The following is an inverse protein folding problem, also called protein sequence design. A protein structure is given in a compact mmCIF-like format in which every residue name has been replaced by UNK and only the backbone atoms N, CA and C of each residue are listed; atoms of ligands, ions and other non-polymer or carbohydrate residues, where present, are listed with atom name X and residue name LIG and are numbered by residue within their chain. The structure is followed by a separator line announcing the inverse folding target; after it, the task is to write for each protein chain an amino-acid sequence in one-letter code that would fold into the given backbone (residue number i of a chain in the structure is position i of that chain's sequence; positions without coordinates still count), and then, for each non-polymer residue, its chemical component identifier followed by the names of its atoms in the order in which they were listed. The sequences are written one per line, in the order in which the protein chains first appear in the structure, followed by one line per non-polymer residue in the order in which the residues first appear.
data_IF_767193137051
#
_entry.id   IF_767193137051
#
_cell.length_a   1.000
_cell.length_b   1.000
_cell.length_c   1.000
_cell.angle_alpha   90.00
_cell.angle_beta   90.00
_cell.angle_gamma   90.00
#
_symmetry.space_group_name_H-M   'P 1'
#
loop_
_entity.id
_entity.type
_entity.pdbx_description
1 polymer ?
#
# COMPACT_ATOMS: atom_id res chain seq x y z
N UNK A 1 -15.70 24.29 -9.65
CA UNK A 1 -16.10 23.37 -10.58
C UNK A 1 -16.51 22.26 -10.38
N UNK A 2 -17.57 21.62 -10.93
CA UNK A 2 -18.15 20.34 -11.26
C UNK A 2 -17.17 19.82 -11.55
N UNK A 3 -17.09 18.59 -10.96
CA UNK A 3 -15.82 17.18 -10.76
C UNK A 3 -17.35 15.95 -10.89
N UNK A 4 -16.66 15.40 -11.85
CA UNK A 4 -17.03 13.71 -11.91
C UNK A 4 -16.37 12.65 -11.72
N UNK A 5 -16.95 11.85 -10.75
CA UNK A 5 -16.02 10.81 -10.27
C UNK A 5 -15.13 9.86 -11.81
N UNK A 6 -14.27 9.42 -12.00
CA UNK A 6 -13.96 8.28 -12.56
C UNK A 6 -13.60 7.26 -12.22
N UNK A 7 -13.42 6.97 -10.46
CA UNK A 7 -13.09 5.66 -10.01
C UNK A 7 -12.69 5.99 -8.66
N UNK A 8 -12.66 4.67 -8.25
CA UNK A 8 -11.98 4.60 -6.66
C UNK A 8 -11.93 3.69 -6.50
N UNK A 9 -10.73 3.52 -5.51
CA UNK A 9 -10.17 2.16 -4.69
C UNK A 9 -10.03 2.61 -3.19
N UNK A 10 -11.15 1.70 -2.43
CA UNK A 10 -11.22 2.04 -1.23
C UNK A 10 -9.89 1.40 -0.43
N UNK A 11 -9.42 0.48 -0.52
CA UNK A 11 -8.15 -0.01 0.24
C UNK A 11 -7.28 0.92 0.23
N UNK A 12 -6.60 2.02 -0.54
CA UNK A 12 -5.90 2.60 -1.10
C UNK A 12 -6.74 4.32 -0.28
N UNK A 13 -7.68 4.23 -0.07
CA UNK A 13 -8.90 5.50 0.29
C UNK A 13 -8.27 6.27 -0.93
N UNK A 14 -8.09 5.92 -2.21
CA UNK A 14 -8.03 7.18 -3.26
C UNK A 14 -9.26 7.01 -3.94
N UNK A 15 -9.56 8.42 -4.50
CA UNK A 15 -10.53 8.56 -5.51
C UNK A 15 -9.94 9.47 -7.00
N UNK A 16 -10.18 8.72 -8.20
CA UNK A 16 -9.46 9.62 -8.86
C UNK A 16 -11.15 10.57 -10.09
N UNK A 17 -10.95 11.94 -10.03
CA UNK A 17 -12.08 12.78 -10.19
C UNK A 17 -12.12 13.81 -11.60
N UNK A 18 -12.66 14.24 -12.34
CA UNK A 18 -12.55 14.86 -13.44
C UNK A 18 -12.92 16.21 -13.52
N UNK A 19 -12.42 17.12 -13.94
CA UNK A 19 -13.42 18.39 -13.74
C UNK A 19 -12.95 18.95 -15.09
N UNK A 20 -13.74 19.41 -15.36
CA UNK A 20 -14.28 20.78 -17.41
C UNK A 20 -13.70 21.54 -16.34
N UNK A 21 -12.14 22.66 -16.78
CA UNK A 21 -12.11 23.70 -17.17
C UNK A 21 -11.72 24.00 -18.19
N UNK A 22 -11.90 25.53 -18.84
CA UNK A 22 -12.02 26.48 -19.48
C UNK A 22 -10.70 26.64 -19.88
N UNK A 23 -9.84 26.98 -19.00
CA UNK A 23 -8.06 26.90 -19.02
C UNK A 23 -7.76 25.83 -18.53
N UNK A 24 -6.02 25.62 -18.52
CA UNK A 24 -5.74 24.68 -18.16
C UNK A 24 -5.40 25.06 -17.00
N UNK A 25 -5.03 24.14 -16.07
CA UNK A 25 -5.17 24.62 -14.22
C UNK A 25 -3.31 23.99 -14.45
N UNK A 26 -3.21 24.94 -12.85
CA UNK A 26 -1.81 24.85 -12.59
C UNK A 26 -1.82 22.92 -11.73
N UNK A 27 -0.78 22.64 -12.14
CA UNK A 27 -0.89 21.10 -11.32
C UNK A 27 0.49 21.07 -10.85
N UNK A 28 0.52 19.79 -9.86
CA UNK A 28 2.05 19.33 -9.05
C UNK A 28 2.07 18.08 -9.79
N UNK A 29 3.79 18.00 -10.56
CA UNK A 29 3.79 16.79 -10.84
C UNK A 29 3.96 15.79 -9.84
N UNK A 30 3.81 14.49 -9.69
CA UNK A 30 4.49 13.52 -9.04
C UNK A 30 5.70 13.25 -9.41
N UNK A 31 6.31 13.09 -8.00
CA UNK A 31 7.84 12.15 -7.94
C UNK A 31 7.62 10.69 -8.07
N UNK A 32 7.82 9.74 -8.70
CA UNK A 32 7.72 8.18 -8.91
C UNK A 32 8.59 7.67 -9.32
N UNK A 33 9.81 8.62 -9.17
CA UNK A 33 11.09 8.22 -9.31
C UNK A 33 12.35 8.07 -7.94
N UNK A 34 11.93 9.03 -7.16
CA UNK A 34 12.56 9.08 -6.15
C UNK A 34 11.90 8.64 -5.18
N UNK A 35 12.42 7.73 -3.67
CA UNK A 35 12.30 7.05 -2.56
C UNK A 35 12.29 8.21 -1.85
N UNK A 36 11.71 8.61 -1.03
CA UNK A 36 11.58 9.73 0.06
C UNK A 36 12.35 9.57 1.26
N UNK A 37 13.20 10.38 1.60
CA UNK A 37 14.49 10.00 2.48
C UNK A 37 13.97 10.88 3.72
N UNK A 38 13.92 9.85 4.85
CA UNK A 38 13.72 9.96 6.51
C UNK A 38 14.54 11.55 6.80
N UNK A 39 14.17 12.73 7.16
CA UNK A 39 14.39 13.67 7.85
C UNK A 39 14.40 14.99 6.24
N UNK A 40 13.85 14.51 5.50
CA UNK A 40 13.70 15.48 4.00
C UNK A 40 12.73 16.34 4.86
N UNK A 41 12.60 18.10 3.96
CA UNK A 41 11.79 18.53 4.44
C UNK A 41 10.39 18.31 3.33
N UNK A 42 9.41 18.74 4.03
CA UNK A 42 8.18 18.25 2.98
C UNK A 42 7.25 19.46 3.24
N UNK A 43 6.19 19.88 2.60
CA UNK A 43 5.09 20.94 2.97
C UNK A 43 3.83 20.06 2.66
N UNK A 44 2.82 20.52 3.70
CA UNK A 44 1.49 19.71 2.79
C UNK A 44 0.69 20.59 2.65
N UNK A 45 -0.15 20.56 1.94
CA UNK A 45 -1.20 21.88 1.32
C UNK A 45 -3.16 20.81 1.24
N UNK A 46 -3.34 21.75 1.38
CA UNK A 46 -4.95 21.98 2.08
C UNK A 46 -5.86 22.74 3.02
N UNK A 47 -6.88 22.67 3.20
CA UNK A 47 -7.77 23.57 3.17
C UNK A 47 -8.67 22.91 4.42
N UNK A 48 -7.53 22.71 5.77
CA UNK A 48 -8.20 22.27 6.88
C UNK A 48 -9.26 23.42 7.59
N UNK A 49 -10.53 22.13 7.82
CA UNK A 49 -12.04 22.68 8.64
C UNK A 49 -12.92 23.14 6.93
N UNK A 50 -12.44 23.26 5.76
CA UNK A 50 -13.18 23.88 4.98
C UNK A 50 -13.77 25.38 5.35
N UNK A 51 -12.83 25.89 6.26
CA UNK A 51 -12.96 27.34 6.64
C UNK A 51 -12.77 28.59 5.33
N UNK A 52 -12.18 28.02 4.07
CA UNK A 52 -11.69 29.46 3.43
C UNK A 52 -12.20 28.93 2.03
N UNK A 53 -13.34 29.41 1.91
CA UNK A 53 -13.83 29.96 0.40
C UNK A 53 -12.75 30.96 -0.77
N UNK A 54 -11.65 31.22 -0.56
CA UNK A 54 -10.59 31.82 -1.08
C UNK A 54 -9.88 30.04 -1.38
N UNK A 55 -9.53 30.42 -2.96
CA UNK A 55 -8.87 28.81 -3.49
C UNK A 55 -7.22 28.87 -3.09
N UNK A 56 -6.94 29.65 -2.12
CA UNK A 56 -5.50 29.35 -1.72
C UNK A 56 -5.36 28.51 -0.72
N UNK A 57 -4.94 27.18 -1.11
CA UNK A 57 -4.51 26.19 0.60
C UNK A 57 -3.76 26.77 1.54
N UNK A 58 -4.16 26.34 2.52
CA UNK A 58 -3.08 26.36 4.16
C UNK A 58 -1.81 25.50 3.84
N UNK A 59 -0.67 25.89 4.38
CA UNK A 59 0.16 25.19 4.17
C UNK A 59 0.92 24.78 5.48
N UNK A 60 1.05 23.68 5.66
CA UNK A 60 1.81 23.22 6.95
C UNK A 60 3.38 22.70 6.34
N UNK A 61 4.57 23.02 7.23
CA UNK A 61 5.84 22.46 7.04
C UNK A 61 6.21 21.01 7.99
N UNK A 62 7.07 20.09 7.38
CA UNK A 62 7.63 19.38 8.64
C UNK A 62 8.63 18.88 7.61
N UNK A 63 9.05 17.12 8.29
CA UNK A 63 9.82 16.59 7.58
C UNK A 63 9.33 15.04 7.78
N UNK A 64 9.89 14.09 6.46
CA UNK A 64 9.42 13.32 6.53
C UNK A 64 10.40 11.69 8.09
N UNK A 65 9.12 11.82 8.72
CA UNK A 65 9.50 10.90 10.29
C UNK A 65 10.03 9.73 9.60
N UNK A 66 9.28 9.08 8.87
CA UNK A 66 9.40 7.59 8.41
C UNK A 66 8.84 7.18 7.51
N UNK A 67 9.48 5.81 6.51
CA UNK A 67 9.15 5.63 5.16
C UNK A 67 8.20 4.23 5.91
N UNK A 68 7.47 3.20 5.17
CA UNK A 68 7.01 2.13 4.72
C UNK A 68 6.10 1.82 6.38
N UNK A 69 5.54 2.52 6.38
CA UNK A 69 4.50 2.95 7.78
C UNK A 69 3.41 1.71 7.29
N UNK A 70 3.20 0.36 7.92
CA UNK A 70 1.84 -0.49 8.18
C UNK A 70 0.56 0.10 8.72
N UNK A 71 0.17 0.63 8.78
CA UNK A 71 -1.21 1.10 9.78
C UNK A 71 -2.81 0.12 10.28
N UNK A 72 -2.86 -0.16 11.33
CA UNK A 72 -3.97 -1.12 11.20
C UNK A 72 -5.14 -0.49 11.11
N UNK A 73 -6.35 -0.19 10.07
CA UNK A 73 -7.38 0.41 9.95
C UNK A 73 -8.54 -0.18 10.46
N UNK A 74 -9.02 0.71 11.49
CA UNK A 74 -10.04 0.19 11.83
C UNK A 74 -11.41 0.18 11.41
N UNK A 75 -11.05 0.95 9.84
CA UNK A 75 -12.53 0.68 8.55
C UNK A 75 -12.32 -0.44 8.27
N UNK A 76 -13.29 -1.29 7.39
CA UNK A 76 -13.32 -2.29 7.09
C UNK A 76 -12.85 -2.26 5.61
N UNK A 77 -11.69 -2.55 5.18
CA UNK A 77 -11.13 -2.57 3.57
C UNK A 77 -10.26 -1.59 3.02
N UNK A 78 -10.17 -0.97 4.34
CA UNK A 78 -8.69 0.11 4.06
C UNK A 78 -7.32 -1.11 4.64
N UNK A 79 -6.50 -0.80 3.88
CA UNK A 79 -4.89 -1.33 3.80
C UNK A 79 -4.13 0.11 3.63
N UNK A 80 -3.60 0.23 4.50
CA UNK A 80 -2.99 1.76 4.86
C UNK A 80 -1.19 0.77 4.92
N UNK A 81 -0.52 0.86 3.80
CA UNK A 81 0.30 0.32 3.91
C UNK A 81 1.46 1.02 2.87
N UNK A 82 3.00 0.65 3.80
CA UNK A 82 4.20 1.38 2.98
C UNK A 82 4.07 2.50 3.15
N UNK A 83 3.07 3.52 3.90
CA UNK A 83 2.66 4.68 4.36
C UNK A 83 3.86 5.74 4.86
N UNK A 84 4.07 7.04 4.13
CA UNK A 84 4.93 8.42 4.57
C UNK A 84 4.49 8.54 5.81
N UNK A 85 5.34 8.75 6.74
CA UNK A 85 4.99 9.18 8.19
C UNK A 85 5.62 10.57 8.09
N UNK A 86 5.14 11.72 8.07
CA UNK A 86 5.55 13.44 8.25
C UNK A 86 5.17 13.72 9.97
N UNK A 87 5.54 14.91 10.30
CA UNK A 87 5.53 15.57 11.07
C UNK A 87 4.84 17.13 11.15
N UNK A 88 4.92 17.39 9.71
CA UNK A 88 4.16 18.57 9.08
C UNK A 88 2.08 18.00 9.54
N UNK A 89 2.01 19.30 9.78
CA UNK A 89 0.68 19.36 10.80
C UNK A 89 -1.03 18.93 9.74
N UNK A 90 -1.12 17.51 9.65
CA UNK A 90 -2.44 17.19 8.55
C UNK A 90 -3.35 17.54 9.74
N UNK A 91 -4.65 17.96 9.37
CA UNK A 91 -6.10 18.15 10.22
C UNK A 91 -6.84 17.66 8.81
N UNK A 92 -8.12 17.39 9.46
CA UNK A 92 -9.34 17.25 8.55
C UNK A 92 -9.41 18.84 7.40
N UNK A 93 -9.61 17.88 6.14
CA UNK A 93 -9.22 19.21 5.11
C UNK A 93 -7.61 18.98 4.52
N UNK A 94 -7.19 18.84 5.10
CA UNK A 94 -5.74 18.39 4.05
C UNK A 94 -5.69 17.25 3.73
N UNK A 95 -6.53 16.19 4.01
CA UNK A 95 -6.39 14.51 3.63
C UNK A 95 -7.01 14.83 1.91
N UNK A 96 -6.24 14.37 1.10
CA UNK A 96 -6.38 14.43 -0.20
C UNK A 96 -5.82 15.21 -0.89
N UNK A 97 -5.24 16.28 0.12
CA UNK A 97 -3.85 17.21 -0.67
C UNK A 97 -2.87 16.77 -0.57
N UNK A 98 -1.62 17.30 -1.54
CA UNK A 98 -0.60 16.78 -1.31
C UNK A 98 0.34 17.00 -0.67
N UNK A 99 1.57 15.71 -0.36
CA UNK A 99 2.45 16.12 0.53
C UNK A 99 3.63 16.51 -0.43
N UNK A 100 4.14 17.72 -0.62
CA UNK A 100 5.91 18.32 -1.47
C UNK A 100 7.04 18.43 -0.88
N UNK A 101 7.63 17.87 -1.77
CA UNK A 101 9.13 18.02 -1.19
C UNK A 101 9.41 19.25 -1.73
N UNK A 102 11.26 19.65 -1.20
CA UNK A 102 11.74 20.88 -1.31
C UNK A 102 11.62 21.41 -3.06
N UNK A 103 11.72 20.46 -4.13
CA UNK A 103 11.97 20.73 -5.37
C UNK A 103 10.56 20.87 -6.03
N UNK A 104 9.33 20.98 -5.29
CA UNK A 104 7.83 21.30 -5.16
C UNK A 104 7.12 19.73 -6.47
N UNK A 105 7.58 18.92 -6.38
CA UNK A 105 6.63 17.55 -6.32
C UNK A 105 6.44 16.34 -5.64
N UNK A 106 5.14 16.06 -5.48
CA UNK A 106 4.29 15.51 -4.86
C UNK A 106 4.92 13.85 -4.73
N UNK A 107 5.17 13.74 -3.42
CA UNK A 107 6.15 12.60 -2.74
C UNK A 107 4.94 12.04 -2.50
N UNK A 108 3.23 12.30 -1.53
CA UNK A 108 2.46 11.84 -1.31
C UNK A 108 0.68 12.48 -1.80
N UNK A 109 -0.16 11.07 -1.49
CA UNK A 109 -1.62 12.07 -1.37
C UNK A 109 -1.61 11.93 0.52
N UNK A 110 -1.86 13.33 1.24
CA UNK A 110 -2.05 13.41 2.34
C UNK A 110 -3.64 12.38 3.03
N UNK A 111 -3.88 11.39 3.81
CA UNK A 111 -4.77 10.82 3.91
C UNK A 111 -5.03 10.94 5.58
N UNK A 112 -4.46 10.20 6.33
CA UNK A 112 -5.17 10.51 7.67
C UNK A 112 -3.75 10.89 9.09
N UNK A 113 -4.03 10.79 10.09
CA UNK A 113 -3.34 11.31 11.21
C UNK A 113 -3.74 10.19 12.22
N UNK A 114 -2.88 9.23 12.90
CA UNK A 114 -3.02 9.02 14.40
C UNK A 114 -3.40 10.52 15.39
N UNK A 115 -4.36 10.37 16.41
CA UNK A 115 -4.78 11.21 16.94
C UNK A 115 -6.22 10.50 17.88
N UNK A 116 -6.54 11.31 18.85
CA UNK A 116 -7.74 10.21 19.99
C UNK A 116 -8.29 11.48 19.81
N UNK A 117 -7.95 13.17 19.28
CA UNK A 117 -8.76 14.40 19.82
C UNK A 117 -9.28 14.48 18.41
N UNK A 118 -8.71 13.91 17.00
CA UNK A 118 -9.25 14.51 15.84
C UNK A 118 -7.84 15.73 15.21
N UNK A 119 -7.00 16.20 16.11
CA UNK A 119 -6.61 17.16 15.78
C UNK A 119 -4.95 16.58 15.95
N UNK A 120 -4.18 17.33 14.99
CA UNK A 120 -2.54 16.86 14.29
C UNK A 120 -1.81 16.59 15.95
N UNK A 121 -1.55 16.00 15.88
CA UNK A 121 -0.04 15.05 16.92
C UNK A 121 1.21 15.42 16.56
N UNK A 122 1.52 15.74 15.36
CA UNK A 122 2.66 15.31 15.10
C UNK A 122 2.81 14.13 14.35
N UNK A 123 1.70 13.57 13.97
CA UNK A 123 1.82 11.90 13.10
C UNK A 123 0.75 12.20 12.23
N UNK A 124 1.12 12.53 11.06
CA UNK A 124 0.52 12.41 9.79
C UNK A 124 0.80 11.40 8.81
N UNK A 125 0.39 10.68 8.15
CA UNK A 125 0.66 9.78 6.87
C UNK A 125 -0.05 10.24 5.66
N UNK A 126 0.70 9.64 4.42
CA UNK A 126 0.18 10.40 3.08
C UNK A 126 0.44 9.01 1.79
N UNK A 127 -0.13 8.56 1.13
CA UNK A 127 -0.16 7.41 0.38
C UNK A 127 1.06 7.70 -0.16
N UNK A 128 2.52 7.06 -0.97
CA UNK A 128 3.46 7.56 -1.46
C UNK A 128 2.97 7.86 -2.81
N UNK A 129 3.38 8.33 -3.56
CA UNK A 129 3.55 9.19 -5.11
C UNK A 129 3.16 7.65 -6.02
N UNK A 130 4.44 6.94 -5.71
CA UNK A 130 4.18 5.90 -6.76
C UNK A 130 3.46 4.98 -6.42
N UNK A 131 2.44 4.80 -5.41
CA UNK A 131 1.75 3.85 -5.17
C UNK A 131 0.62 4.38 -5.68
N UNK A 132 0.41 6.40 -5.48
CA UNK A 132 -0.90 7.17 -6.05
C UNK A 132 -0.94 6.78 -7.53
N UNK A 133 0.15 6.88 -7.96
CA UNK A 133 0.31 7.03 -9.86
C UNK A 133 0.00 6.03 -10.17
N UNK A 134 0.22 4.87 -9.69
CA UNK A 134 -0.59 3.33 -9.75
C UNK A 134 -1.67 3.22 -10.29
N UNK A 135 -2.32 3.28 -8.66
CA UNK A 135 -3.90 3.90 -8.72
C UNK A 135 -4.42 4.61 -9.62
N UNK A 136 -3.79 5.62 -9.63
CA UNK A 136 -4.62 6.66 -10.99
C UNK A 136 -4.31 6.25 -11.87
N UNK A 137 -3.77 5.69 -12.46
CA UNK A 137 -3.57 5.11 -14.04
C UNK A 137 -4.54 4.05 -14.05
N UNK A 138 -4.70 3.24 -13.63
CA UNK A 138 -5.18 2.02 -13.25
C UNK A 138 -7.26 2.96 -13.26
N UNK A 139 -7.64 3.37 -12.21
CA UNK A 139 -8.46 4.44 -12.17
C UNK A 139 -9.29 5.02 -13.88
N UNK A 140 -8.14 5.57 -13.73
CA UNK A 140 -7.82 6.39 -15.80
C UNK A 140 -8.27 5.17 -16.83
N UNK A 141 -7.73 3.72 -16.72
CA UNK A 141 -8.22 3.10 -17.66
C UNK A 141 -9.24 2.42 -17.52
N UNK A 142 -9.47 1.94 -16.49
CA UNK A 142 -10.38 0.94 -16.33
C UNK A 142 -11.61 1.49 -15.33
N UNK A 143 -11.44 2.94 -14.45
CA UNK A 143 -12.39 3.23 -13.84
C UNK A 143 -12.25 1.95 -12.27
N UNK A 144 -11.94 1.28 -12.01
CA UNK A 144 -11.44 0.20 -11.01
C UNK A 144 -10.20 -0.56 -10.48
N UNK A 145 -9.67 -0.93 -9.65
CA UNK A 145 -8.55 -1.17 -9.50
C UNK A 145 -8.74 -2.89 -9.62
N UNK A 146 -7.96 -3.60 -10.06
CA UNK A 146 -8.06 -5.08 -10.48
C UNK A 146 -7.31 -5.32 -9.16
N UNK A 147 -7.65 -6.09 -8.67
CA UNK A 147 -7.32 -7.37 -7.29
C UNK A 147 -7.51 -8.56 -7.46
N UNK A 148 -8.46 -8.97 -8.50
CA UNK A 148 -8.55 -11.02 -8.98
C UNK A 148 -7.77 -11.38 -8.92
N UNK A 149 -6.92 -11.57 -8.50
CA UNK A 149 -5.46 -12.23 -8.81
C UNK A 149 -5.79 -13.85 -7.41
N UNK A 150 -5.02 -14.75 -8.61
CA UNK A 150 -4.76 -15.61 -7.67
C UNK A 150 -3.30 -16.67 -7.49
N UNK A 151 -3.25 -17.33 -6.66
CA UNK A 151 -2.09 -17.77 -6.28
C UNK A 151 -2.09 -19.58 -6.65
N UNK A 152 -3.61 -19.87 -5.98
CA UNK A 152 -3.91 -21.02 -5.82
C UNK A 152 -3.37 -21.91 -4.83
N UNK A 153 -3.18 -21.03 -3.60
CA UNK A 153 -2.51 -21.49 -2.47
C UNK A 153 -3.57 -21.39 -1.15
N UNK A 154 -3.22 -22.34 -0.49
CA UNK A 154 -4.05 -22.63 0.83
C UNK A 154 -3.09 -22.40 1.82
N UNK A 155 -3.51 -21.71 2.35
CA UNK A 155 -2.05 -21.53 3.85
C UNK A 155 -2.57 -20.98 4.83
N UNK A 156 -2.18 -21.16 5.92
CA UNK A 156 -1.95 -20.95 7.64
C UNK A 156 -0.58 -20.32 8.45
N UNK A 157 -0.81 -19.28 9.51
CA UNK A 157 -0.06 -18.80 9.98
C UNK A 157 0.51 -20.60 10.76
N UNK A 158 1.87 -20.43 10.73
CA UNK A 158 2.96 -21.17 11.56
C UNK A 158 2.04 -20.99 13.17
N UNK A 159 2.13 -22.03 13.75
CA UNK A 159 2.05 -21.87 15.08
C UNK A 159 2.96 -22.90 15.95
N UNK A 160 2.99 -22.76 17.35
CA UNK A 160 4.40 -23.90 17.92
C UNK A 160 3.62 -25.08 17.35
N UNK A 161 3.05 -25.31 17.47
CA UNK A 161 3.07 -27.00 16.72
C UNK A 161 3.38 -27.27 15.79
N UNK A 162 2.93 -26.58 14.89
CA UNK A 162 3.59 -26.56 13.22
C UNK A 162 5.14 -26.32 13.18
N UNK A 163 5.46 -25.27 14.14
CA UNK A 163 7.06 -25.13 14.02
C UNK A 163 7.87 -26.48 14.50
N UNK A 164 7.03 -27.15 15.92
CA UNK A 164 7.80 -28.07 16.43
C UNK A 164 7.68 -29.36 15.44
N UNK A 165 6.72 -29.54 14.70
CA UNK A 165 6.29 -30.87 14.19
C UNK A 165 7.28 -30.95 12.80
N UNK A 166 7.81 -29.26 12.07
CA UNK A 166 8.58 -29.12 11.11
C UNK A 166 9.85 -28.43 11.43
N UNK A 167 10.39 -28.76 12.43
CA UNK A 167 11.41 -28.74 13.35
C UNK A 167 11.90 -27.28 13.08
N UNK A 168 11.08 -26.13 12.77
CA UNK A 168 11.50 -25.21 12.67
C UNK A 168 12.05 -24.10 13.98
N UNK A 169 13.54 -23.01 13.91
CA UNK A 169 13.80 -22.13 14.72
C UNK A 169 12.98 -21.30 15.49
N UNK A 170 12.38 -20.73 14.18
CA UNK A 170 11.06 -19.84 14.78
C UNK A 170 9.48 -20.39 14.52
N UNK A 171 8.87 -19.36 15.26
CA UNK A 171 7.48 -19.82 15.31
C UNK A 171 7.09 -18.52 14.46
N UNK A 172 7.27 -18.40 13.30
CA UNK A 172 7.04 -17.14 12.31
C UNK A 172 6.63 -17.70 11.02
N UNK A 173 5.83 -17.05 10.23
CA UNK A 173 5.98 -17.76 8.71
C UNK A 173 4.44 -18.57 8.29
N UNK A 174 4.51 -18.50 6.96
CA UNK A 174 3.00 -19.13 6.69
C UNK A 174 3.34 -20.31 6.32
N UNK A 175 3.07 -21.35 6.60
CA UNK A 175 2.66 -22.73 6.30
C UNK A 175 1.83 -23.06 4.81
N UNK A 176 2.20 -23.70 3.86
CA UNK A 176 1.39 -23.80 2.82
C UNK A 176 0.85 -25.29 2.97
N UNK A 177 -0.06 -25.54 3.33
CA UNK A 177 -0.99 -26.47 3.41
C UNK A 177 -1.37 -27.09 2.51
N UNK A 178 -1.52 -27.04 1.60
CA UNK A 178 -2.21 -27.43 0.10
C UNK A 178 -1.76 -26.31 -1.22
N UNK A 179 -2.19 -26.98 -2.49
CA UNK A 179 -2.05 -25.99 -3.73
C UNK A 179 -2.78 -26.54 -4.53
N UNK A 180 -3.78 -25.87 -5.85
CA UNK A 180 -4.23 -26.47 -6.77
C UNK A 180 -3.65 -26.90 -7.39
N UNK A 181 -3.63 -28.15 -8.18
CA UNK A 181 -2.97 -28.46 -9.07
C UNK A 181 -3.28 -28.05 -10.49
N UNK A 182 -1.77 -27.68 -11.73
CA UNK A 182 -2.05 -26.58 -12.31
C UNK A 182 -2.15 -25.49 -12.01
N UNK A 183 -2.15 -24.98 -10.51
CA UNK A 183 -2.25 -22.87 -10.43
C UNK A 183 -0.83 -22.62 -11.05
N UNK A 184 -0.87 -21.51 -10.60
CA UNK A 184 0.46 -20.67 -10.50
C UNK A 184 1.39 -21.01 -9.29
N UNK A 185 0.84 -21.92 -7.95
CA UNK A 185 1.75 -21.93 -6.94
C UNK A 185 2.46 -23.08 -7.70
N UNK A 186 1.58 -24.13 -8.17
CA UNK A 186 2.36 -25.00 -8.44
C UNK A 186 2.87 -25.39 -9.65
N UNK A 187 2.95 -24.07 -10.92
CA UNK A 187 4.17 -23.82 -11.94
C UNK A 187 5.34 -23.16 -11.51
N UNK A 188 5.22 -22.12 -10.09
CA UNK A 188 6.11 -21.76 -9.46
C UNK A 188 7.12 -22.67 -8.86
N UNK A 189 6.65 -24.22 -8.82
CA UNK A 189 7.31 -24.98 -7.95
C UNK A 189 6.98 -24.99 -6.08
N UNK A 190 6.44 -24.29 -5.63
CA UNK A 190 5.56 -24.63 -4.62
C UNK A 190 5.08 -25.80 -4.21
N UNK A 191 5.71 -26.54 -2.83
CA UNK A 191 5.08 -27.57 -2.37
C UNK A 191 4.33 -27.54 -1.03
N UNK A 192 3.48 -28.43 -0.70
CA UNK A 192 2.91 -28.65 0.66
C UNK A 192 4.14 -28.88 1.50
N UNK A 193 3.54 -28.14 2.70
CA UNK A 193 4.65 -28.50 4.16
C UNK A 193 5.80 -26.95 3.67
N UNK A 194 5.87 -26.08 2.32
CA UNK A 194 6.79 -25.28 2.12
C UNK A 194 6.25 -23.80 3.13
N UNK A 195 7.41 -23.37 4.33
CA UNK A 195 6.64 -22.09 4.77
C UNK A 195 7.23 -20.78 4.36
N UNK A 196 6.62 -19.89 3.93
CA UNK A 196 6.63 -18.62 3.13
C UNK A 196 7.11 -18.06 4.44
N UNK A 197 8.47 -17.21 4.20
CA UNK A 197 9.01 -16.34 5.21
C UNK A 197 9.24 -15.08 5.07
N UNK A 198 9.20 -15.28 3.45
CA UNK A 198 9.32 -13.45 2.91
C UNK A 198 8.42 -13.44 1.80
N UNK A 199 7.85 -12.41 1.11
CA UNK A 199 7.52 -11.63 -0.19
C UNK A 199 8.42 -10.77 -0.68
N UNK A 200 8.75 -10.36 -1.66
CA UNK A 200 9.53 -9.43 -2.42
C UNK A 200 10.53 -8.71 -1.38
N UNK A 201 11.11 -9.85 -0.97
CA UNK A 201 12.46 -9.48 0.39
C UNK A 201 12.13 -9.36 1.73
N UNK A 202 10.57 -8.70 1.99
CA UNK A 202 10.26 -8.35 3.39
C UNK A 202 9.21 -9.71 3.97
N UNK A 203 10.02 -9.57 5.55
CA UNK A 203 9.46 -11.03 6.44
C UNK A 203 7.66 -10.95 6.34
N UNK A 204 7.51 -12.03 6.50
CA UNK A 204 6.16 -12.47 6.52
C UNK A 204 5.96 -13.32 8.29
N UNK A 205 5.39 -12.88 9.12
CA UNK A 205 5.21 -14.30 10.27
C UNK A 205 4.01 -14.69 10.03
N UNK A 206 2.87 -13.72 10.03
CA UNK A 206 1.19 -14.46 9.97
C UNK A 206 0.80 -14.51 8.18
N UNK A 207 -0.05 -15.32 8.01
CA UNK A 207 -1.09 -15.53 7.17
C UNK A 207 -1.77 -13.99 6.96
N UNK A 208 -2.42 -13.10 7.71
CA UNK A 208 -2.66 -11.65 7.34
C UNK A 208 -1.29 -10.75 6.79
N UNK A 209 0.21 -11.19 7.29
CA UNK A 209 0.94 -10.68 6.58
C UNK A 209 1.39 -10.58 5.21
N UNK A 210 1.31 -12.12 5.13
CA UNK A 210 0.87 -12.46 3.67
C UNK A 210 0.03 -12.33 2.66
N UNK A 211 -0.86 -12.02 3.31
CA UNK A 211 -2.63 -11.49 2.02
C UNK A 211 -1.91 -10.05 2.06
N UNK A 212 -1.44 -9.37 2.99
CA UNK A 212 -1.75 -7.72 3.01
C UNK A 212 -0.24 -7.25 2.08
N UNK A 213 0.66 -8.10 2.19
CA UNK A 213 1.94 -8.29 1.02
C UNK A 213 1.76 -8.56 -0.65
N UNK A 214 0.51 -9.02 -0.96
CA UNK A 214 -0.01 -9.77 -2.19
C UNK A 214 -1.09 -8.91 -2.53
N UNK A 215 -1.30 -8.24 -1.91
CA UNK A 215 -2.85 -6.98 -1.49
C UNK A 215 -2.81 -6.12 -2.86
N UNK A 216 -1.10 -5.89 -3.20
CA UNK A 216 -0.81 -4.53 -4.09
C UNK A 216 -0.55 -5.17 -5.38
N UNK A 217 -0.86 -6.11 -6.08
CA UNK A 217 -0.45 -7.22 -6.68
C UNK A 217 -1.54 -7.21 -7.68
N UNK A 218 -1.26 -7.23 -9.22
CA UNK A 218 -2.20 -7.76 -10.08
C UNK A 218 -2.13 -8.82 -10.52
N UNK A 219 -3.37 -9.62 -11.23
CA UNK A 219 -2.74 -10.67 -11.98
C UNK A 219 -2.02 -10.20 -13.07
N UNK A 220 -1.17 -11.25 -13.28
CA UNK A 220 0.22 -11.09 -14.27
C UNK A 220 1.46 -10.68 -13.53
N UNK A 221 1.52 -10.15 -12.54
CA UNK A 221 2.65 -9.90 -11.59
C UNK A 221 3.02 -10.20 -11.22
N UNK A 222 4.27 -10.66 -11.23
CA UNK A 222 5.71 -11.60 -10.62
C UNK A 222 5.86 -11.30 -9.31
N UNK A 223 5.60 -12.18 -7.95
CA UNK A 223 6.31 -11.80 -7.03
C UNK A 223 7.56 -12.97 -6.47
N UNK A 224 8.36 -12.51 -6.05
CA UNK A 224 9.38 -13.38 -5.32
C UNK A 224 8.91 -13.84 -3.79
N UNK A 225 9.18 -15.22 -3.51
CA UNK A 225 8.92 -15.51 -2.59
C UNK A 225 10.24 -16.17 -1.92
N UNK A 226 10.10 -15.90 -0.35
CA UNK A 226 11.49 -17.22 0.09
C UNK A 226 10.30 -17.94 0.69
N UNK A 227 10.91 -19.61 0.58
CA UNK A 227 9.95 -19.94 1.37
C UNK A 227 11.22 -21.20 2.36
N UNK A 228 10.61 -22.19 3.59
CA UNK A 228 11.73 -23.01 4.02
C UNK A 228 10.75 -24.38 3.88
N UNK A 229 12.05 -25.00 3.07
CA UNK A 229 11.82 -26.32 2.19
C UNK A 229 12.63 -27.65 3.11
N UNK A 230 12.08 -28.39 3.87
CA UNK A 230 13.01 -29.26 4.70
C UNK A 230 14.23 -28.52 5.75
N UNK A 231 13.76 -27.69 6.66
CA UNK A 231 14.44 -26.25 6.80
C UNK A 231 15.92 -25.50 6.41
N UNK A 232 15.73 -25.62 4.72
CA UNK A 232 16.81 -24.65 4.00
C UNK A 232 15.95 -23.89 2.86
N UNK A 233 16.15 -22.76 2.69
CA UNK A 233 15.76 -21.46 2.09
C UNK A 233 15.93 -21.74 0.84
N UNK A 234 14.65 -21.46 0.05
CA UNK A 234 14.29 -21.72 -1.74
C UNK A 234 13.95 -20.33 -1.66
N UNK A 235 14.42 -19.97 -2.54
CA UNK A 235 14.11 -18.61 -3.70
C UNK A 235 12.90 -18.88 -4.90
N UNK A 236 11.89 -18.88 -4.64
CA UNK A 236 10.59 -18.89 -5.87
C UNK A 236 9.92 -17.62 -6.39
N UNK A 237 9.74 -17.80 -7.91
CA UNK A 237 8.78 -16.19 -8.39
C UNK A 237 7.52 -16.97 -8.54
N UNK A 238 6.69 -16.70 -8.10
CA UNK A 238 5.58 -16.70 -7.95
C UNK A 238 4.62 -16.02 -9.44
N UNK A 239 4.05 -16.37 -10.71
CA UNK A 239 3.31 -15.27 -11.70
C UNK A 239 1.99 -15.61 -11.07
N UNK A 240 1.72 -14.21 -10.64
CA UNK A 240 -0.23 -14.28 -10.22
C UNK A 240 -1.41 -14.47 -11.36
N UNK A 241 -1.75 -15.49 -11.40
CA UNK A 241 -3.08 -15.67 -12.35
C UNK A 241 -3.98 -14.70 -12.13
N UNK A 242 -5.32 -14.67 -13.09
CA UNK A 242 -6.41 -13.93 -12.29
C UNK A 242 -7.47 -15.09 -12.09
N UNK A 243 -8.26 -14.84 -10.77
CA UNK A 243 -9.27 -15.71 -10.45
C UNK A 243 -10.42 -15.80 -11.21
N UNK A 244 -10.94 -17.03 -11.86
CA UNK A 244 -11.97 -17.37 -12.42
C UNK A 244 -13.43 -16.77 -11.70
N UNK A 245 -14.06 -16.07 -12.08
CA UNK A 245 -15.73 -15.35 -11.21
C UNK A 245 -16.60 -16.51 -11.40
#
# INVERSE_FOLDING_TARGET
MPAELVGSDVATDLALLKVEAEEALPYLAFDTTSTPIVGEWVIALGNPFGLFESAKPSVTVGVVSATDRDLQSEQRGRLYRDMIQTDASINRGNSGGPLVNATGEVIGVNTGIYSRSGGSVGIGFAVPATKAARIIEELRTTGTVDRSYYTGLYVTTVNRRIASALSLDRVSGVLVRDLDPRSPADDAGIEPLDVIVAVEGEPVDTQDDYVARIYDFRPGDRISLRVLRDGEPVDLTLQLGRAEG
#
